data_IF_315072349844
#
_entry.id   IF_315072349844
#
_cell.length_a   1.000
_cell.length_b   1.000
_cell.length_c   1.000
_cell.angle_alpha   90.00
_cell.angle_beta   90.00
_cell.angle_gamma   90.00
#
_symmetry.space_group_name_H-M   'P 1'
#
loop_
_entity.id
_entity.type
_entity.pdbx_description
1 polymer ?
#
# COMPACT_ATOMS: atom_id res chain seq x y z
N UNK A 1 -3.06 -10.10 7.35
CA UNK A 1 -3.36 -8.69 8.48
C UNK A 1 -3.82 -7.90 7.82
N UNK A 2 -4.65 -6.91 7.79
CA UNK A 2 -5.13 -5.67 7.62
C UNK A 2 -4.20 -4.70 7.76
N UNK A 3 -3.75 -4.23 6.86
CA UNK A 3 -2.53 -2.98 6.97
C UNK A 3 -2.76 -1.94 5.56
N UNK A 4 -2.19 -0.96 5.71
CA UNK A 4 -2.26 0.16 5.04
C UNK A 4 -1.50 0.29 4.15
N UNK A 5 -1.97 0.83 2.52
CA UNK A 5 -1.25 0.48 1.31
C UNK A 5 -1.35 1.99 0.44
N UNK A 6 -0.19 2.60 0.25
CA UNK A 6 -0.48 3.52 -0.47
C UNK A 6 -0.40 2.89 -2.49
N UNK A 7 -0.99 2.51 -3.12
CA UNK A 7 -1.19 2.18 -4.52
C UNK A 7 -1.44 3.06 -5.75
N UNK A 8 -0.44 3.02 -6.74
CA UNK A 8 -1.08 3.48 -8.15
C UNK A 8 -2.44 3.43 -8.39
N UNK A 9 -2.88 4.24 -8.76
CA UNK A 9 -4.72 4.12 -9.47
C UNK A 9 -4.77 4.48 -10.62
N UNK A 10 -5.57 3.92 -11.59
CA UNK A 10 -5.89 2.41 -11.49
C UNK A 10 -5.41 1.63 -12.11
N UNK A 11 -4.07 1.84 -12.83
CA UNK A 11 -3.16 0.24 -13.47
C UNK A 11 -1.52 1.25 -12.65
N UNK A 12 -1.05 0.18 -11.85
CA UNK A 12 0.27 -0.24 -11.69
C UNK A 12 0.49 -0.92 -10.92
N UNK A 13 0.90 -2.04 -10.15
CA UNK A 13 1.08 -2.84 -9.11
C UNK A 13 1.74 -2.65 -8.00
N UNK A 14 2.45 -0.94 -8.69
CA UNK A 14 3.41 -0.69 -7.19
C UNK A 14 2.87 0.31 -6.16
N UNK A 15 3.41 -0.61 -5.10
CA UNK A 15 2.69 -0.41 -4.38
C UNK A 15 4.41 0.88 -3.19
N UNK A 16 3.90 1.66 -2.97
CA UNK A 16 4.86 2.78 -2.31
C UNK A 16 4.78 2.79 -1.02
N UNK A 17 4.24 2.28 -0.09
CA UNK A 17 3.92 1.97 1.11
C UNK A 17 2.92 0.86 1.46
N UNK A 18 3.01 -0.29 2.38
CA UNK A 18 2.81 -1.11 3.27
C UNK A 18 3.42 -1.19 4.43
N UNK A 19 2.35 -0.89 5.68
CA UNK A 19 2.18 -1.19 6.76
C UNK A 19 1.20 -0.76 7.89
N UNK A 20 0.92 -1.09 9.35
CA UNK A 20 0.36 -0.71 9.90
C UNK A 20 0.20 0.46 10.61
N UNK A 21 0.59 1.60 10.37
CA UNK A 21 0.80 3.16 10.32
C UNK A 21 -0.07 3.66 9.29
N UNK A 22 -1.45 4.15 9.65
CA UNK A 22 -2.01 5.39 8.79
C UNK A 22 -1.64 6.24 8.35
N UNK A 23 -0.50 6.98 9.85
CA UNK A 23 0.30 8.05 9.74
C UNK A 23 0.84 8.13 8.98
N UNK A 24 2.39 7.05 8.60
CA UNK A 24 3.40 6.88 7.53
C UNK A 24 2.78 7.01 6.01
N UNK A 25 1.76 6.03 6.22
CA UNK A 25 0.82 5.65 4.73
C UNK A 25 0.21 7.03 4.19
N UNK A 26 -0.35 7.82 5.25
CA UNK A 26 -0.84 9.43 4.97
C UNK A 26 0.37 10.33 4.66
N UNK A 27 1.81 10.18 4.89
CA UNK A 27 2.95 11.33 4.50
C UNK A 27 3.44 10.77 3.34
N UNK A 28 3.33 9.29 2.94
CA UNK A 28 3.83 8.84 1.74
C UNK A 28 2.65 9.28 0.57
N UNK A 29 1.33 8.75 0.63
CA UNK A 29 0.13 9.39 0.11
C UNK A 29 0.39 10.79 -0.38
N UNK A 30 0.80 11.95 0.56
CA UNK A 30 0.66 12.97 0.27
C UNK A 30 1.65 13.42 -0.65
N UNK A 31 2.91 13.10 -0.40
CA UNK A 31 4.17 13.06 -1.17
C UNK A 31 3.97 12.73 -2.53
N UNK A 32 3.19 11.61 -2.85
CA UNK A 32 3.45 10.64 -4.16
C UNK A 32 1.83 11.38 -4.74
N UNK A 33 0.96 11.96 -4.63
CA UNK A 33 -0.48 12.48 -5.12
C UNK A 33 0.09 13.72 -6.05
N UNK A 34 1.24 14.57 -5.19
CA UNK A 34 1.59 15.35 -6.25
C UNK A 34 1.79 15.45 -7.77
N UNK A 35 2.45 13.73 -7.82
CA UNK A 35 3.14 13.68 -9.30
C UNK A 35 2.29 12.36 -9.42
N UNK A 36 1.66 11.57 -9.11
CA UNK A 36 0.85 10.26 -9.93
C UNK A 36 -0.55 10.22 -8.90
N UNK A 37 -1.19 9.90 -9.78
CA UNK A 37 -2.09 9.31 -9.26
C UNK A 37 -2.34 7.86 -8.46
N UNK A 38 -2.00 8.52 -7.14
CA UNK A 38 -2.13 7.72 -5.65
C UNK A 38 -3.62 6.86 -5.11
N UNK A 39 -3.73 6.12 -4.60
CA UNK A 39 -4.60 5.62 -3.17
C UNK A 39 -4.33 5.07 -2.42
N UNK A 40 -5.12 5.79 -1.14
CA UNK A 40 -4.86 5.20 0.50
C UNK A 40 -5.67 4.49 0.57
N UNK A 41 -5.11 3.14 0.59
CA UNK A 41 -6.36 1.65 0.57
C UNK A 41 -5.77 1.28 2.11
N UNK A 42 -7.01 0.59 3.01
CA UNK A 42 -6.90 -0.71 3.86
C UNK A 42 -6.51 -1.76 3.32
N UNK A 43 -5.70 -2.87 3.32
CA UNK A 43 -6.22 -4.28 2.44
C UNK A 43 -5.80 -5.12 3.54
N UNK A 44 -5.88 -6.49 3.41
CA UNK A 44 -5.79 -8.15 3.50
C UNK A 44 -4.46 -7.71 3.06
N UNK A 45 -2.97 -8.19 3.50
CA UNK A 45 -1.99 -8.44 2.63
C UNK A 45 -1.38 -9.61 3.21
N UNK A 46 -0.82 -10.23 2.67
CA UNK A 46 -0.08 -11.77 2.05
C UNK A 46 1.61 -11.53 1.84
N UNK A 47 1.92 -11.73 2.78
CA UNK A 47 3.63 -11.19 2.56
C UNK A 47 4.01 -13.07 2.47
N UNK A 48 5.07 -13.31 1.75
CA UNK A 48 6.07 -14.46 1.98
C UNK A 48 7.23 -14.12 1.93
N UNK A 49 8.20 -14.68 2.93
CA UNK A 49 9.33 -14.68 3.57
C UNK A 49 10.47 -15.18 2.33
N UNK A 50 11.26 -14.34 1.62
CA UNK A 50 12.00 -14.52 0.13
C UNK A 50 13.15 -13.97 0.42
N UNK A 51 13.98 -15.16 1.07
CA UNK A 51 15.52 -14.72 1.32
C UNK A 51 15.84 -14.01 2.41
N UNK A 52 14.91 -13.72 3.01
CA UNK A 52 14.86 -13.63 4.47
C UNK A 52 13.99 -11.67 4.32
N UNK A 53 13.55 -11.56 3.48
CA UNK A 53 12.92 -10.42 2.86
C UNK A 53 11.43 -10.53 2.76
N UNK A 54 10.81 -9.74 3.61
CA UNK A 54 9.30 -9.94 3.84
C UNK A 54 8.41 -9.23 1.89
N UNK A 55 8.30 -10.41 1.23
CA UNK A 55 7.93 -9.70 -0.32
C UNK A 55 6.18 -9.51 -0.60
N UNK A 56 5.34 -8.94 -0.93
CA UNK A 56 3.96 -8.92 -0.91
C UNK A 56 3.62 -9.47 -2.21
N UNK A 57 3.39 -11.03 -2.00
CA UNK A 57 2.76 -11.79 -2.74
C UNK A 57 1.36 -11.29 -3.36
N UNK A 58 0.38 -10.66 -2.43
CA UNK A 58 -1.14 -10.92 -2.83
C UNK A 58 -1.42 -9.79 -1.39
N UNK A 59 -2.48 -9.04 -1.84
CA UNK A 59 -4.03 -8.12 -1.04
C UNK A 59 -4.56 -7.91 -1.93
N UNK A 60 -5.73 -7.80 -1.23
CA UNK A 60 -6.89 -7.77 -1.03
C UNK A 60 -7.46 -6.26 -0.10
N UNK A 61 -7.85 -5.42 -1.20
CA UNK A 61 -8.38 -4.13 -0.63
C UNK A 61 -9.98 -4.38 0.20
N UNK A 62 -9.62 -3.78 1.14
CA UNK A 62 -10.61 -3.83 2.28
C UNK A 62 -11.53 -2.66 2.11
N UNK A 63 -10.77 -1.48 2.17
CA UNK A 63 -11.45 0.01 1.81
C UNK A 63 -10.47 0.74 1.62
N UNK A 64 -11.18 1.84 0.42
CA UNK A 64 -10.63 2.61 0.16
C UNK A 64 -10.57 3.79 1.01
N UNK A 65 -9.48 4.43 1.54
CA UNK A 65 -9.75 5.50 2.23
C UNK A 65 -9.84 7.16 1.83
N UNK A 66 -8.69 7.60 0.52
CA UNK A 66 -8.63 8.56 -0.19
C UNK A 66 -7.64 8.42 -1.55
#
# INVERSE_FOLDING_TARGET
MEQYLVIVYPYRGEIYYCGDSELEAYRIYKQRKKRECVKLVKAIVHKALIQGYDVIKDYKITQVIR
#
